data_IF_405533676148
#
_entry.id   IF_405533676148
#
_cell.length_a   1.000
_cell.length_b   1.000
_cell.length_c   1.000
_cell.angle_alpha   90.00
_cell.angle_beta   90.00
_cell.angle_gamma   90.00
#
_symmetry.space_group_name_H-M   'P 1'
#
loop_
_entity.id
_entity.type
_entity.pdbx_description
1 polymer ?
#
# COMPACT_ATOMS: atom_id res chain seq x y z
N UNK A 1 -5.02 27.60 -39.11
CA UNK A 1 -5.18 28.56 -37.74
C UNK A 1 -5.66 27.38 -36.83
N UNK A 2 -4.82 27.32 -35.44
CA UNK A 2 -4.92 26.16 -34.71
C UNK A 2 -6.57 25.92 -34.17
N UNK A 3 -7.06 24.51 -34.00
CA UNK A 3 -7.76 24.37 -33.29
C UNK A 3 -7.11 24.16 -31.83
N UNK A 4 -8.00 24.86 -30.74
CA UNK A 4 -7.86 25.12 -29.36
C UNK A 4 -8.21 23.63 -28.86
N UNK A 5 -7.62 22.88 -28.56
CA UNK A 5 -8.04 21.73 -27.14
C UNK A 5 -8.16 21.92 -25.84
N UNK A 6 -9.75 22.29 -25.64
CA UNK A 6 -9.97 22.71 -24.38
C UNK A 6 -9.39 21.66 -22.99
N UNK A 7 -8.58 21.69 -22.62
CA UNK A 7 -8.51 20.98 -21.12
C UNK A 7 -9.55 21.28 -20.52
N UNK A 8 -10.32 20.03 -20.56
CA UNK A 8 -11.13 19.76 -19.30
C UNK A 8 -10.14 19.83 -17.92
N UNK A 9 -10.11 20.78 -17.27
CA UNK A 9 -9.73 20.74 -15.71
C UNK A 9 -11.11 20.04 -14.84
N UNK A 10 -10.88 19.17 -13.97
CA UNK A 10 -11.77 18.53 -13.30
C UNK A 10 -12.23 19.70 -12.17
N UNK A 11 -13.50 20.41 -12.40
CA UNK A 11 -14.16 20.82 -11.25
C UNK A 11 -14.03 19.87 -9.96
N UNK A 12 -13.37 20.60 -8.62
CA UNK A 12 -13.25 20.11 -7.38
C UNK A 12 -15.25 20.50 -6.84
N UNK A 13 -16.03 19.15 -6.98
CA UNK A 13 -16.91 19.24 -5.94
C UNK A 13 -16.96 20.10 -4.40
N UNK A 14 -17.03 21.11 -3.99
CA UNK A 14 -16.71 21.21 -2.81
C UNK A 14 -17.32 19.85 -1.65
N UNK A 15 -18.46 19.61 -2.07
CA UNK A 15 -19.23 18.22 -1.39
C UNK A 15 -18.68 17.00 -1.62
N UNK A 16 -17.33 16.80 -2.11
CA UNK A 16 -16.75 15.62 -2.81
C UNK A 16 -15.84 15.01 -1.28
N UNK A 17 -16.17 13.54 -1.16
CA UNK A 17 -15.54 12.71 -0.17
C UNK A 17 -13.85 13.32 -0.08
N UNK A 18 -13.46 13.74 1.02
CA UNK A 18 -11.76 13.87 1.05
C UNK A 18 -11.06 12.27 0.49
N UNK A 19 -10.22 12.21 -0.60
CA UNK A 19 -9.41 11.63 -0.52
C UNK A 19 -8.08 11.64 -0.40
N UNK A 20 -7.76 10.58 0.05
CA UNK A 20 -6.43 10.47 0.34
C UNK A 20 -5.35 10.65 -1.04
N UNK A 21 -5.75 10.06 -1.62
CA UNK A 21 -5.28 9.75 -3.74
C UNK A 21 -5.15 7.94 -3.67
N UNK A 22 -4.35 7.49 -4.89
CA UNK A 22 -4.41 6.13 -5.09
C UNK A 22 -3.86 6.01 -4.07
N UNK A 23 -4.01 4.31 -4.05
CA UNK A 23 -3.03 3.94 -3.31
C UNK A 23 -2.89 2.36 -4.25
N UNK A 24 -1.52 2.09 -4.73
CA UNK A 24 -1.96 0.88 -5.13
C UNK A 24 -0.95 -0.60 -4.37
N UNK A 25 -1.07 -1.75 -4.93
CA UNK A 25 -0.06 -3.03 -4.64
C UNK A 25 0.66 -3.58 -5.81
N UNK A 26 1.69 -4.31 -5.78
CA UNK A 26 1.66 -5.39 -6.80
C UNK A 26 2.28 -6.38 -6.25
N UNK A 27 2.07 -7.77 -6.40
CA UNK A 27 2.90 -8.40 -5.95
C UNK A 27 3.64 -9.55 -7.13
N UNK A 28 4.50 -9.88 -6.60
CA UNK A 28 5.76 -10.42 -7.60
C UNK A 28 6.01 -12.00 -6.96
N UNK A 29 6.50 -12.70 -7.42
CA UNK A 29 7.02 -14.28 -7.46
C UNK A 29 6.35 -14.97 -8.58
N UNK A 30 5.64 -15.77 -8.01
CA UNK A 30 4.92 -16.75 -9.20
C UNK A 30 3.33 -17.01 -8.21
N UNK A 31 2.71 -17.11 -9.34
CA UNK A 31 0.98 -17.51 -9.14
C UNK A 31 1.08 -18.50 -10.09
N UNK A 32 0.62 -20.16 -9.60
CA UNK A 32 -0.15 -21.08 -10.17
C UNK A 32 -1.14 -21.15 -9.99
N UNK A 33 -1.50 -20.99 -10.90
CA UNK A 33 -3.17 -20.80 -11.10
C UNK A 33 -4.17 -22.92 -10.73
N UNK A 34 -5.10 -22.58 -9.71
CA UNK A 34 -5.96 -23.50 -9.79
C UNK A 34 -6.55 -24.33 -10.83
N UNK A 35 -6.03 -26.00 -10.66
CA UNK A 35 -6.09 -26.40 -12.19
C UNK A 35 -7.96 -26.69 -11.98
N UNK A 36 -8.65 -26.41 -10.97
CA UNK A 36 -10.40 -26.31 -11.43
C UNK A 36 -10.52 -25.13 -12.01
N UNK A 37 -10.09 -23.94 -12.06
CA UNK A 37 -10.26 -22.41 -12.64
C UNK A 37 -10.75 -22.80 -13.95
N UNK A 38 -11.69 -22.11 -14.34
CA UNK A 38 -11.77 -21.63 -15.79
C UNK A 38 -10.91 -20.79 -16.22
N UNK A 39 -10.03 -20.84 -17.56
CA UNK A 39 -9.74 -19.63 -18.17
C UNK A 39 -10.61 -18.52 -18.35
N UNK A 40 -11.52 -18.64 -18.71
CA UNK A 40 -12.41 -18.13 -19.54
C UNK A 40 -13.47 -17.09 -18.21
N UNK A 41 -13.38 -17.57 -17.06
CA UNK A 41 -13.82 -17.48 -16.18
C UNK A 41 -14.59 -15.58 -15.92
N UNK A 42 -15.34 -15.30 -16.07
CA UNK A 42 -16.04 -13.98 -15.76
C UNK A 42 -15.53 -13.13 -14.59
N UNK A 43 -15.59 -14.21 -13.33
CA UNK A 43 -15.00 -13.35 -12.11
C UNK A 43 -13.31 -13.42 -12.48
N UNK A 44 -12.81 -12.34 -13.26
CA UNK A 44 -11.31 -11.57 -12.89
C UNK A 44 -10.96 -11.17 -11.50
N UNK A 45 -9.99 -10.89 -11.76
CA UNK A 45 -8.85 -10.27 -9.97
C UNK A 45 -9.98 -8.70 -10.02
N UNK A 46 -10.89 -8.08 -11.02
CA UNK A 46 -11.45 -6.99 -10.26
C UNK A 46 -12.69 -7.65 -9.88
N UNK A 47 -13.49 -8.04 -10.44
CA UNK A 47 -14.37 -8.63 -9.86
C UNK A 47 -14.47 -9.12 -8.62
N UNK A 48 -13.51 -10.16 -8.18
CA UNK A 48 -13.11 -11.09 -7.14
C UNK A 48 -13.08 -10.15 -5.61
N UNK A 49 -11.76 -8.62 -6.37
CA UNK A 49 -11.66 -7.91 -4.86
C UNK A 49 -12.78 -7.29 -4.75
N UNK A 50 -13.79 -6.52 -5.66
CA UNK A 50 -14.49 -5.85 -5.67
C UNK A 50 -15.97 -6.68 -4.82
N UNK A 51 -15.96 -8.15 -5.44
CA UNK A 51 -16.86 -8.83 -4.46
C UNK A 51 -16.54 -8.63 -2.94
N UNK A 52 -15.05 -8.72 -2.43
CA UNK A 52 -14.06 -9.35 -1.02
C UNK A 52 -14.25 -8.13 -0.73
N UNK A 53 -14.63 -6.32 -0.87
CA UNK A 53 -14.52 -5.68 -0.80
C UNK A 53 -16.07 -5.15 0.21
N UNK A 54 -16.82 -5.46 -1.36
CA UNK A 54 -18.11 -5.58 -0.77
C UNK A 54 -18.63 -6.16 1.08
N UNK A 55 -17.91 -7.33 0.87
CA UNK A 55 -18.12 -8.39 1.66
C UNK A 55 -17.50 -8.38 3.15
N UNK A 56 -16.77 -6.94 3.34
CA UNK A 56 -16.08 -6.95 4.01
C UNK A 56 -16.29 -5.01 4.67
N UNK A 57 -17.34 -4.74 4.14
CA UNK A 57 -17.34 -2.84 4.15
C UNK A 57 -16.69 -2.13 4.26
N UNK A 58 -15.51 -2.75 3.35
CA UNK A 58 -14.34 -1.64 2.73
C UNK A 58 -14.70 -1.19 1.40
N UNK A 59 -15.56 -1.43 0.80
CA UNK A 59 -15.85 -0.68 -0.63
C UNK A 59 -16.79 0.81 0.25
N UNK A 60 -16.36 1.82 -0.87
CA UNK A 60 -17.42 3.18 -0.58
C UNK A 60 -18.42 3.21 -1.22
N UNK A 61 -19.28 2.77 -0.88
CA UNK A 61 -20.64 2.80 -2.11
C UNK A 61 -21.78 4.00 -2.31
N UNK A 62 -20.98 5.01 -1.13
CA UNK A 62 -21.28 6.23 -1.61
C UNK A 62 -21.14 7.09 -3.18
N UNK A 63 -20.72 6.60 -4.19
CA UNK A 63 -20.18 7.28 -4.91
C UNK A 63 -21.29 6.66 -6.00
N UNK A 64 -22.22 5.59 -5.62
CA UNK A 64 -23.29 4.87 -6.53
C UNK A 64 -24.74 5.39 -6.27
N UNK A 65 -25.18 6.13 -5.06
CA UNK A 65 -26.49 6.43 -4.63
C UNK A 65 -26.51 7.51 -5.11
N UNK A 66 -26.95 7.81 -5.91
CA UNK A 66 -27.87 9.08 -5.92
C UNK A 66 -29.28 9.24 -5.42
N UNK A 67 -29.40 9.57 -4.16
CA UNK A 67 -30.79 9.73 -3.76
C UNK A 67 -30.96 8.89 -2.68
N UNK A 68 -30.81 8.09 -2.19
CA UNK A 68 -31.17 7.28 -0.41
C UNK A 68 -30.41 8.13 0.64
N UNK A 69 -31.27 9.13 1.44
CA UNK A 69 -30.59 9.39 2.63
C UNK A 69 -30.86 8.28 3.76
N UNK A 70 -31.40 7.50 3.60
CA UNK A 70 -31.55 7.18 4.46
C UNK A 70 -30.99 5.29 5.28
N UNK A 71 -29.39 5.79 5.37
CA UNK A 71 -28.72 5.24 6.34
C UNK A 71 -27.75 6.28 6.10
N UNK A 72 -26.84 6.74 7.01
CA UNK A 72 -25.36 6.92 7.44
C UNK A 72 -24.45 5.92 7.47
N UNK A 73 -24.55 5.10 6.24
CA UNK A 73 -23.71 3.64 6.03
C UNK A 73 -21.92 4.55 6.74
N UNK A 74 -21.59 4.10 7.40
CA UNK A 74 -19.95 4.55 7.95
C UNK A 74 -18.73 4.62 6.17
N UNK A 75 -18.05 5.55 6.09
CA UNK A 75 -17.64 5.57 4.67
C UNK A 75 -16.66 4.50 4.56
N UNK A 76 -16.60 4.52 3.95
CA UNK A 76 -15.85 2.63 3.48
C UNK A 76 -13.97 3.57 3.12
N UNK A 77 -13.45 2.68 3.20
CA UNK A 77 -12.02 2.60 3.11
C UNK A 77 -10.88 3.15 2.05
N UNK A 78 -12.12 2.81 0.89
CA UNK A 78 -11.45 3.48 -0.79
C UNK A 78 -12.49 2.92 -1.85
N UNK A 79 -12.25 3.61 -2.78
CA UNK A 79 -13.29 3.31 -3.70
C UNK A 79 -12.62 2.57 -5.06
N UNK A 80 -13.08 1.79 -5.57
CA UNK A 80 -12.37 1.18 -6.52
C UNK A 80 -11.70 0.95 -8.07
N UNK A 81 -10.58 1.13 -8.23
CA UNK A 81 -10.01 1.17 -9.77
C UNK A 81 -9.78 0.34 -10.72
N UNK A 82 -9.06 -0.22 -10.09
CA UNK A 82 -8.42 -1.31 -11.01
C UNK A 82 -7.50 -2.91 -10.66
N UNK A 83 -8.27 -3.65 -10.98
CA UNK A 83 -7.04 -4.86 -10.11
C UNK A 83 -6.84 -5.52 -11.78
N UNK A 84 -6.04 -6.51 -11.59
CA UNK A 84 -5.54 -7.44 -12.79
C UNK A 84 -4.65 -8.25 -11.66
N UNK A 85 -4.74 -10.08 -12.58
CA UNK A 85 -4.22 -10.96 -12.05
C UNK A 85 -3.92 -11.81 -13.44
N UNK A 86 -2.67 -12.49 -13.37
CA UNK A 86 -2.41 -13.31 -14.33
C UNK A 86 -0.92 -14.18 -14.51
N UNK A 87 -0.99 -14.77 -15.17
CA UNK A 87 0.43 -15.98 -15.11
C UNK A 87 1.34 -14.66 -15.67
N UNK A 88 2.57 -14.86 -15.47
CA UNK A 88 3.70 -14.02 -15.54
C UNK A 88 4.28 -13.97 -16.96
N UNK A 89 4.59 -12.78 -17.49
CA UNK A 89 5.45 -12.54 -18.90
C UNK A 89 6.93 -12.19 -18.32
N UNK A 90 7.34 -13.05 -17.45
CA UNK A 90 8.95 -13.05 -17.50
C UNK A 90 9.28 -12.57 -16.11
N UNK A 91 10.71 -12.73 -15.97
CA UNK A 91 11.59 -11.95 -14.48
C UNK A 91 10.99 -11.11 -13.68
N UNK A 92 10.21 -9.72 -14.21
CA UNK A 92 10.66 -8.51 -13.62
C UNK A 92 8.19 -8.12 -13.14
N UNK A 93 7.67 -8.55 -14.13
CA UNK A 93 6.74 -8.42 -13.76
C UNK A 93 5.88 -8.64 -12.62
N UNK A 94 5.11 -8.36 -11.87
CA UNK A 94 4.33 -8.51 -11.26
C UNK A 94 2.84 -9.33 -11.29
N UNK A 95 2.35 -10.47 -10.73
CA UNK A 95 1.85 -11.30 -11.72
C UNK A 95 0.43 -10.85 -11.04
N UNK A 96 0.19 -9.81 -10.00
CA UNK A 96 -0.70 -9.23 -9.62
C UNK A 96 -0.61 -7.87 -9.25
N UNK A 97 -1.77 -7.28 -9.97
CA UNK A 97 -1.45 -5.66 -9.03
C UNK A 97 -3.09 -5.20 -8.80
N UNK A 98 -3.21 -4.42 -7.86
CA UNK A 98 -5.00 -3.56 -7.25
C UNK A 98 -4.38 -2.35 -7.18
N UNK A 99 -5.21 -1.53 -7.52
CA UNK A 99 -5.44 -0.28 -7.31
C UNK A 99 -6.69 0.53 -6.94
N UNK A 100 -6.90 1.08 -5.80
CA UNK A 100 -7.98 2.25 -5.31
C UNK A 100 -8.03 3.29 -4.90
N UNK A 101 -8.62 4.09 -5.10
CA UNK A 101 -8.75 5.06 -4.51
C UNK A 101 -9.25 5.59 -2.95
N UNK A 102 -7.65 5.70 -2.03
CA UNK A 102 -7.99 5.66 -0.96
C UNK A 102 -8.79 6.49 -0.07
N UNK A 103 -9.83 6.56 0.87
CA UNK A 103 -10.52 7.07 1.39
C UNK A 103 -9.46 8.03 2.49
N UNK A 104 -9.73 9.34 3.08
CA UNK A 104 -8.64 10.00 3.75
C UNK A 104 -8.66 9.32 5.15
N UNK A 105 -7.99 8.44 6.14
CA UNK A 105 -8.44 8.13 6.61
C UNK A 105 -8.46 9.22 8.13
N UNK A 106 -9.53 8.31 9.19
CA UNK A 106 -9.69 9.69 10.54
C UNK A 106 -8.42 9.81 11.07
N UNK A 107 -8.37 10.37 11.61
CA UNK A 107 -7.05 11.14 13.08
C UNK A 107 -6.52 9.92 13.65
N UNK A 108 -7.43 8.95 13.91
CA UNK A 108 -6.81 8.18 14.82
C UNK A 108 -6.21 6.78 14.20
N UNK A 109 -6.56 6.51 12.57
CA UNK A 109 -6.54 5.44 12.06
C UNK A 109 -5.09 5.44 11.13
N UNK A 110 -4.22 4.60 10.62
CA UNK A 110 -3.66 4.53 10.21
C UNK A 110 -4.11 4.14 8.36
N UNK A 111 -3.52 4.64 7.59
CA UNK A 111 -3.55 4.20 6.22
C UNK A 111 -4.61 2.99 5.97
N UNK A 112 -5.15 2.30 5.19
CA UNK A 112 -5.37 0.98 5.20
C UNK A 112 -4.56 0.13 4.42
N UNK A 113 -3.83 -0.05 4.43
CA UNK A 113 -2.75 -1.00 3.38
C UNK A 113 -2.75 -2.11 4.14
N UNK A 114 -3.03 -2.61 5.55
CA UNK A 114 -3.25 -4.12 5.80
C UNK A 114 -4.49 -4.33 5.40
N UNK A 115 -5.63 -3.65 5.56
CA UNK A 115 -7.13 -4.50 4.70
C UNK A 115 -7.17 -4.47 3.52
N UNK A 116 -5.92 -3.52 2.67
CA UNK A 116 -5.81 -3.83 1.40
C UNK A 116 -5.33 -4.96 0.91
N UNK A 117 -4.47 -4.90 1.57
CA UNK A 117 -3.23 -6.35 1.24
C UNK A 117 -3.82 -7.64 1.35
N UNK A 118 -4.75 -7.45 2.60
CA UNK A 118 -5.46 -8.58 3.15
C UNK A 118 -6.91 -8.80 1.69
N UNK A 119 -7.58 -8.09 1.31
CA UNK A 119 -8.33 -7.96 0.00
C UNK A 119 -7.30 -8.57 -1.11
N UNK A 120 -6.28 -7.87 -1.34
CA UNK A 120 -5.57 -8.53 -2.87
C UNK A 120 -5.15 -10.12 -2.25
N UNK A 121 -4.62 -10.18 -1.16
CA UNK A 121 -4.10 -11.76 -0.75
C UNK A 121 -5.40 -12.84 -1.35
N UNK A 122 -6.75 -12.15 -0.56
CA UNK A 122 -8.03 -13.14 -0.60
C UNK A 122 -8.18 -13.17 -2.13
N UNK A 123 -7.87 -12.19 -2.82
CA UNK A 123 -8.30 -12.45 -4.49
C UNK A 123 -6.99 -13.57 -4.90
N UNK A 124 -6.20 -13.11 -4.79
CA UNK A 124 -5.14 -13.83 -5.67
C UNK A 124 -5.04 -15.48 -5.31
N UNK A 125 -5.69 -15.89 -3.78
CA UNK A 125 -5.77 -17.18 -3.50
C UNK A 125 -7.38 -17.58 -3.92
N UNK A 126 -8.22 -16.84 -4.52
CA UNK A 126 -9.23 -17.33 -5.51
C UNK A 126 -8.61 -17.73 -6.73
N UNK A 127 -7.85 -17.39 -7.17
CA UNK A 127 -6.73 -17.52 -8.19
C UNK A 127 -6.12 -18.50 -8.28
N UNK A 128 -5.33 -18.98 -7.83
CA UNK A 128 -4.09 -19.88 -7.87
C UNK A 128 -3.50 -19.94 -6.29
N UNK A 129 -2.87 -20.57 -5.59
CA UNK A 129 -1.36 -20.04 -5.15
C UNK A 129 -0.35 -19.71 -5.74
N UNK A 130 -0.38 -18.62 -4.66
CA UNK A 130 0.85 -17.92 -4.70
C UNK A 130 2.07 -17.85 -3.79
N UNK A 131 3.28 -17.77 -4.40
CA UNK A 131 4.25 -17.56 -3.70
C UNK A 131 5.20 -15.91 -4.07
N UNK A 132 4.84 -15.41 -2.61
CA UNK A 132 5.28 -14.19 -2.88
C UNK A 132 6.41 -13.76 -2.78
N UNK A 133 7.56 -13.11 -3.67
CA UNK A 133 8.53 -12.74 -3.25
C UNK A 133 8.89 -11.15 -3.17
N UNK A 134 8.57 -10.50 -3.38
CA UNK A 134 8.27 -9.14 -3.17
C UNK A 134 6.58 -8.56 -3.22
N UNK A 135 6.37 -7.42 -2.30
CA UNK A 135 5.22 -6.17 -2.22
C UNK A 135 5.82 -5.22 -2.72
N UNK A 136 5.10 -4.69 -3.81
CA UNK A 136 5.59 -3.08 -4.11
C UNK A 136 4.43 -2.34 -3.73
N UNK A 137 4.37 -1.28 -2.88
CA UNK A 137 3.18 -0.36 -2.74
C UNK A 137 3.35 1.11 -2.97
N UNK A 138 2.26 1.97 -3.49
CA UNK A 138 2.67 3.24 -3.60
C UNK A 138 1.00 3.52 -2.12
N UNK A 139 2.01 4.85 -1.79
CA UNK A 139 0.93 5.03 -0.32
C UNK A 139 0.89 6.27 -0.55
N UNK A 140 -0.52 6.80 -0.74
CA UNK A 140 -1.02 8.41 -0.58
C UNK A 140 -0.75 9.30 1.15
N UNK A 141 0.36 9.67 1.17
CA UNK A 141 0.93 10.24 2.34
C UNK A 141 0.36 12.06 2.29
N UNK A 142 0.09 12.36 1.27
CA UNK A 142 -0.83 13.72 1.28
C UNK A 142 -2.00 13.97 1.69
N UNK A 143 -2.68 12.48 2.18
CA UNK A 143 -3.93 12.29 3.01
C UNK A 143 -4.12 12.63 4.24
N UNK A 144 -2.78 11.40 4.61
CA UNK A 144 -2.19 12.17 6.24
C UNK A 144 -2.24 13.24 6.36
N UNK A 145 -2.97 13.66 7.60
CA UNK A 145 -2.57 14.66 8.19
C UNK A 145 -1.67 14.81 9.93
N UNK A 146 -0.79 14.79 10.16
CA UNK A 146 -0.25 14.19 11.34
C UNK A 146 -0.68 15.62 12.11
N UNK A 147 -0.74 17.12 12.09
CA UNK A 147 -0.92 17.98 13.09
C UNK A 147 -2.36 17.51 13.28
N UNK A 148 -3.47 16.88 13.08
CA UNK A 148 -4.51 16.35 13.73
C UNK A 148 -4.86 15.08 14.32
N UNK A 149 -3.49 13.86 13.96
CA UNK A 149 -3.03 13.39 15.19
C UNK A 149 -3.13 13.29 16.51
N UNK A 150 -3.70 12.73 17.52
CA UNK A 150 -3.66 12.49 19.04
C UNK A 150 -2.22 12.40 19.11
N UNK A 151 -1.61 13.09 20.33
CA UNK A 151 -0.22 12.74 20.92
C UNK A 151 -0.15 11.14 21.07
N UNK A 152 -0.83 10.82 21.26
CA UNK A 152 -0.74 9.20 21.81
C UNK A 152 -0.88 8.27 20.50
N UNK A 153 -1.51 8.56 18.92
CA UNK A 153 -1.30 7.75 17.98
C UNK A 153 -0.78 8.73 16.66
N UNK A 154 0.47 8.69 17.27
CA UNK A 154 1.21 9.26 15.84
C UNK A 154 1.71 8.53 14.86
N UNK A 155 1.46 6.82 15.84
CA UNK A 155 2.08 5.63 14.31
C UNK A 155 0.55 4.64 14.61
N UNK A 156 -0.95 4.77 14.55
CA UNK A 156 -1.77 4.15 14.86
C UNK A 156 -1.79 2.80 14.70
N UNK A 157 -1.01 2.16 13.66
CA UNK A 157 -0.52 0.94 13.41
C UNK A 157 0.06 0.27 14.91
N UNK A 158 0.84 0.97 15.88
CA UNK A 158 1.26 0.58 16.99
C UNK A 158 0.49 -0.17 18.44
N UNK A 159 -1.06 0.27 18.34
CA UNK A 159 -1.90 -0.15 18.64
C UNK A 159 -2.47 -1.78 18.03
N UNK A 160 -1.66 -2.37 16.59
CA UNK A 160 -2.09 -3.71 16.86
C UNK A 160 -0.75 -4.20 16.65
N UNK A 161 0.58 -4.02 17.43
CA UNK A 161 1.81 -4.20 17.26
C UNK A 161 1.76 -5.89 17.67
N UNK A 162 1.20 -6.02 18.91
CA UNK A 162 1.27 -7.46 20.08
C UNK A 162 0.01 -8.51 18.83
N UNK A 163 -0.15 -8.10 18.43
CA UNK A 163 -0.72 -9.32 16.63
C UNK A 163 0.04 -10.55 16.17
N UNK A 164 1.30 -9.59 15.90
CA UNK A 164 2.93 -10.20 15.50
C UNK A 164 3.88 -11.16 16.85
N UNK A 165 3.71 -10.81 18.07
CA UNK A 165 4.07 -11.26 19.01
C UNK A 165 4.48 -12.79 19.77
N UNK A 166 2.82 -13.86 19.03
CA UNK A 166 2.74 -15.06 19.08
C UNK A 166 3.58 -15.38 17.38
N UNK A 167 4.20 -15.43 17.34
CA UNK A 167 5.27 -16.08 16.06
C UNK A 167 5.51 -17.07 16.10
N UNK A 168 5.78 -18.16 14.88
CA UNK A 168 6.43 -19.48 15.13
C UNK A 168 8.18 -18.51 15.36
N UNK A 169 9.27 -19.14 15.97
CA UNK A 169 10.45 -18.78 15.76
C UNK A 169 10.83 -18.84 14.82
N UNK A 170 10.81 -19.41 14.12
CA UNK A 170 11.19 -19.74 12.28
C UNK A 170 10.52 -19.00 10.97
N UNK A 171 9.11 -18.21 11.55
CA UNK A 171 8.56 -17.06 10.62
C UNK A 171 9.60 -16.17 10.13
N UNK A 172 10.65 -15.44 11.35
CA UNK A 172 11.10 -14.50 10.70
C UNK A 172 11.74 -14.59 9.87
N UNK A 173 11.49 -13.07 8.24
CA UNK A 173 11.77 -13.73 7.32
C UNK A 173 12.62 -12.32 7.49
N UNK A 174 14.12 -12.40 6.69
CA UNK A 174 14.86 -11.33 6.08
C UNK A 174 14.49 -10.69 5.14
N UNK A 175 14.30 -9.26 4.86
CA UNK A 175 13.37 -8.67 4.04
C UNK A 175 14.50 -7.13 4.22
N UNK A 176 14.30 -6.55 2.36
CA UNK A 176 15.23 -5.44 1.94
C UNK A 176 13.71 -4.46 1.72
N UNK A 177 13.94 -3.33 2.20
CA UNK A 177 12.36 -2.44 2.11
C UNK A 177 13.28 -1.10 1.37
N UNK A 178 12.95 -0.66 0.36
CA UNK A 178 13.20 0.77 -0.39
C UNK A 178 11.81 1.50 0.00
N UNK A 179 12.03 2.75 0.15
CA UNK A 179 11.19 3.95 0.03
C UNK A 179 11.90 5.05 -0.99
N UNK A 180 10.90 5.36 -1.36
CA UNK A 180 10.91 6.06 -2.40
C UNK A 180 10.27 7.45 -2.78
N UNK A 181 10.36 8.46 -2.81
CA UNK A 181 9.37 9.59 -3.08
C UNK A 181 9.58 10.53 -4.62
N UNK A 182 9.87 9.35 -5.33
CA UNK A 182 10.78 9.92 -6.97
C UNK A 182 11.27 11.08 -7.18
N UNK A 183 10.91 12.20 -7.69
CA UNK A 183 12.11 13.24 -7.78
C UNK A 183 11.81 14.34 -6.54
N UNK A 184 10.95 13.99 -5.63
CA UNK A 184 10.81 14.88 -4.67
C UNK A 184 11.99 14.67 -3.51
N UNK A 185 12.90 15.35 -3.33
CA UNK A 185 14.32 14.47 -2.34
C UNK A 185 13.56 14.67 -0.31
N UNK A 186 12.30 14.67 -0.36
CA UNK A 186 11.66 14.31 0.81
C UNK A 186 12.37 13.15 1.74
N UNK A 187 12.47 11.71 1.44
CA UNK A 187 12.85 11.09 2.15
C UNK A 187 14.40 11.20 2.50
N UNK A 188 15.06 10.95 1.61
CA UNK A 188 16.63 11.56 1.60
C UNK A 188 17.29 12.50 3.07
N UNK A 189 16.19 13.83 2.87
CA UNK A 189 15.98 14.52 4.04
C UNK A 189 15.89 14.09 5.57
N UNK A 190 14.49 12.94 5.06
CA UNK A 190 14.47 12.61 7.05
C UNK A 190 14.69 11.60 6.73
N UNK A 191 15.46 10.63 5.95
CA UNK A 191 16.39 9.17 6.01
C UNK A 191 17.22 8.99 7.39
N UNK A 192 17.89 9.52 8.40
CA UNK A 192 18.32 8.81 9.31
C UNK A 192 17.20 9.31 10.31
N UNK A 193 16.25 10.57 10.44
CA UNK A 193 14.99 10.51 11.68
C UNK A 193 14.25 9.54 11.42
N UNK A 194 13.95 8.62 10.09
CA UNK A 194 13.37 7.70 9.93
C UNK A 194 13.24 6.12 10.43
N UNK A 195 15.03 6.22 10.45
CA UNK A 195 15.47 4.70 10.79
C UNK A 195 15.49 4.88 12.37
N UNK A 196 15.92 6.32 12.83
CA UNK A 196 16.02 6.53 14.48
C UNK A 196 14.23 6.04 15.13
N UNK A 197 13.02 6.68 14.99
CA UNK A 197 11.99 6.10 15.34
C UNK A 197 11.39 4.95 14.79
N UNK A 198 11.55 4.08 13.63
CA UNK A 198 11.47 3.09 13.60
C UNK A 198 12.16 2.36 14.72
N UNK A 199 13.28 2.72 14.95
CA UNK A 199 14.18 1.50 15.52
C UNK A 199 13.63 1.83 17.15
N UNK A 200 13.39 2.79 17.46
CA UNK A 200 12.48 3.61 18.81
C UNK A 200 11.04 3.14 19.30
N UNK A 201 10.74 2.75 18.20
CA UNK A 201 9.22 1.91 18.42
C UNK A 201 9.47 0.45 19.04
N UNK A 202 8.39 0.20 20.73
CA UNK A 202 8.49 -0.96 20.78
C UNK A 202 7.61 -1.68 20.03
N UNK A 203 8.55 -2.38 19.55
CA UNK A 203 7.46 -3.78 18.68
C UNK A 203 8.55 -4.39 18.01
N UNK A 204 8.11 -6.03 17.96
CA UNK A 204 9.13 -7.05 17.25
C UNK A 204 8.45 -7.14 15.99
N UNK A 205 7.86 -7.37 15.37
CA UNK A 205 6.82 -6.39 13.47
C UNK A 205 8.07 -7.04 12.41
N UNK A 206 8.75 -5.49 12.99
CA UNK A 206 10.13 -5.50 12.04
C UNK A 206 11.25 -5.45 12.93
N UNK A 207 12.16 -5.77 12.96
CA UNK A 207 13.49 -5.24 13.25
C UNK A 207 14.60 -4.91 12.61
N UNK A 208 15.10 -3.68 12.81
CA UNK A 208 16.39 -3.31 11.81
C UNK A 208 17.11 -3.79 11.90
N UNK A 209 17.86 -4.17 11.23
CA UNK A 209 19.11 -4.92 10.90
C UNK A 209 20.07 -4.20 10.96
N UNK A 210 21.63 -4.42 11.73
CA UNK A 210 22.46 -3.49 12.41
C UNK A 210 23.34 -3.03 11.83
N UNK A 211 23.42 -3.31 10.12
CA UNK A 211 24.20 -2.73 9.21
C UNK A 211 23.06 -1.76 7.84
N UNK A 212 22.32 -0.64 8.61
CA UNK A 212 21.89 0.34 7.74
C UNK A 212 22.68 0.87 6.40
N UNK A 213 22.92 -0.01 5.45
CA UNK A 213 23.92 0.70 4.84
C UNK A 213 22.61 0.99 3.16
N UNK A 214 22.61 1.87 3.44
CA UNK A 214 21.76 2.36 1.91
C UNK A 214 22.53 1.61 0.56
N UNK A 215 22.12 0.16 -0.10
CA UNK A 215 22.03 -0.46 -0.86
C UNK A 215 21.63 -0.23 -2.15
N UNK A 216 22.15 0.79 -3.18
CA UNK A 216 21.19 1.12 -3.89
C UNK A 216 21.03 0.14 -5.82
N UNK A 217 21.49 -1.05 -5.19
CA UNK A 217 21.49 -2.25 -6.54
C UNK A 217 20.20 -2.87 -5.65
N UNK A 218 19.44 -3.09 -6.49
CA UNK A 218 18.19 -3.87 -6.60
C UNK A 218 16.77 -3.32 -6.09
N UNK A 219 16.32 -2.29 -6.44
CA UNK A 219 15.35 -1.32 -6.49
C UNK A 219 14.36 -2.00 -7.57
N UNK A 220 12.96 -2.48 -7.30
CA UNK A 220 12.07 -3.07 -7.80
C UNK A 220 11.89 -1.88 -8.80
N UNK A 221 11.36 -1.81 -10.55
CA UNK A 221 10.96 -0.75 -10.86
C UNK A 221 9.19 -0.84 -10.72
N UNK A 222 8.87 0.52 -10.57
CA UNK A 222 7.55 1.16 -10.51
C UNK A 222 6.92 0.00 -11.79
N UNK A 223 5.68 -0.69 -11.56
CA UNK A 223 4.79 -1.29 -12.28
C UNK A 223 4.00 -0.28 -12.82
N UNK A 224 3.87 0.95 -12.89
CA UNK A 224 3.33 1.95 -13.21
C UNK A 224 3.62 3.25 -13.65
N UNK A 225 3.46 4.33 -14.77
CA UNK A 225 3.90 4.70 -14.69
C UNK A 225 4.45 6.17 -14.15
N UNK A 226 5.59 6.33 -14.52
CA UNK A 226 5.95 8.11 -13.34
C UNK A 226 4.90 8.94 -13.05
N UNK A 227 4.68 9.29 -13.92
CA UNK A 227 3.22 10.61 -13.99
C UNK A 227 2.47 10.06 -13.06
N UNK A 228 1.96 9.09 -12.15
CA UNK A 228 1.08 8.56 -11.61
C UNK A 228 1.87 8.86 -10.00
N UNK A 229 2.73 8.98 -9.55
CA UNK A 229 3.07 9.07 -8.49
C UNK A 229 4.51 10.27 -8.36
N UNK A 230 5.18 10.92 -9.08
CA UNK A 230 5.87 11.85 -8.96
C UNK A 230 7.62 10.70 -9.37
N UNK A 231 7.21 10.00 -10.11
CA UNK A 231 8.39 9.06 -10.62
C UNK A 231 9.62 9.82 -11.61
N UNK A 232 10.32 9.51 -11.87
CA UNK A 232 11.25 8.30 -11.56
C UNK A 232 11.86 8.09 -10.53
N UNK A 233 11.78 6.55 -10.02
CA UNK A 233 12.24 6.76 -8.51
C UNK A 233 13.60 7.53 -8.67
N UNK A 234 14.28 8.31 -7.76
CA UNK A 234 15.58 9.30 -7.57
C UNK A 234 15.97 9.31 -5.92
N UNK A 235 14.82 9.43 -5.71
CA UNK A 235 15.03 10.04 -4.31
C UNK A 235 14.70 8.88 -2.98
N UNK A 236 14.84 7.87 -2.59
CA UNK A 236 14.79 7.01 -2.11
C UNK A 236 16.07 6.28 -1.06
N UNK A 237 15.72 5.51 0.00
CA UNK A 237 16.23 4.93 0.91
C UNK A 237 16.16 3.49 1.09
N UNK A 238 17.19 3.06 1.64
CA UNK A 238 17.45 1.10 1.30
C UNK A 238 17.37 0.39 3.14
N UNK A 239 16.42 0.03 3.70
CA UNK A 239 16.31 -0.43 5.24
C UNK A 239 16.33 -2.19 4.41
N UNK A 240 17.09 -2.81 5.89
CA UNK A 240 17.15 -4.22 5.62
C UNK A 240 16.89 -4.57 6.67
N UNK A 241 16.06 -6.01 7.29
CA UNK A 241 15.63 -5.95 8.34
C UNK A 241 14.88 -7.25 8.77
N UNK A 242 14.72 -7.74 9.83
CA UNK A 242 13.40 -8.90 10.08
C UNK A 242 12.41 -8.63 10.49
N UNK A 243 11.29 -9.10 9.27
CA UNK A 243 9.83 -9.30 9.44
C UNK A 243 9.42 -10.33 10.21
N UNK A 244 8.63 -10.40 11.59
CA UNK A 244 7.74 -11.12 12.30
C UNK A 244 7.60 -12.41 11.45
N UNK A 245 7.05 -11.97 10.62
CA UNK A 245 6.77 -13.27 9.40
C UNK A 245 6.68 -12.59 8.09
N UNK A 246 6.67 -13.69 6.81
CA UNK A 246 6.40 -13.34 5.78
C UNK A 246 4.91 -13.53 5.44
N UNK A 247 4.45 -12.24 5.73
CA UNK A 247 2.63 -12.06 5.42
C UNK A 247 2.12 -10.98 4.80
N UNK A 248 1.19 -10.83 3.57
CA UNK A 248 0.76 -9.15 3.42
C UNK A 248 -0.15 -8.69 4.79
N UNK A 249 -0.80 -9.49 5.79
CA UNK A 249 -0.64 -8.74 7.17
C UNK A 249 0.82 -8.08 7.97
N UNK A 250 1.52 -8.55 7.63
CA UNK A 250 2.76 -7.82 8.61
C UNK A 250 3.40 -6.99 7.26
N UNK A 251 3.71 -7.23 6.23
CA UNK A 251 3.78 -6.18 5.27
C UNK A 251 3.10 -5.07 5.18
N UNK A 252 1.96 -4.89 5.24
CA UNK A 252 0.36 -3.66 5.61
C UNK A 252 0.75 -2.99 6.50
N UNK A 253 1.29 -3.75 7.91
CA UNK A 253 1.46 -3.09 9.11
C UNK A 253 2.63 -2.42 8.86
N UNK A 254 3.98 -3.07 8.27
CA UNK A 254 5.02 -2.31 8.64
C UNK A 254 5.00 -0.71 7.31
N UNK A 255 3.89 -0.87 6.25
CA UNK A 255 3.95 0.12 5.47
C UNK A 255 3.29 1.22 6.11
N UNK A 256 2.38 0.70 6.78
CA UNK A 256 1.08 1.96 7.42
C UNK A 256 2.06 2.03 8.57
N UNK A 257 2.79 2.03 9.44
CA UNK A 257 4.01 2.54 10.20
C UNK A 257 4.78 3.53 9.57
N UNK A 258 5.45 2.80 8.43
CA UNK A 258 6.50 3.79 7.64
C UNK A 258 5.69 4.82 7.11
N UNK A 259 4.35 4.99 6.97
CA UNK A 259 3.63 6.27 6.28
C UNK A 259 3.20 7.12 7.38
N UNK A 260 2.96 6.86 8.20
CA UNK A 260 2.58 7.28 9.63
C UNK A 260 3.94 8.52 9.79
N UNK A 261 4.96 7.36 10.37
CA UNK A 261 6.37 7.91 10.67
C UNK A 261 6.62 8.87 9.69
N UNK A 262 6.92 8.62 8.33
CA UNK A 262 7.40 9.79 7.53
C UNK A 262 6.55 10.89 7.26
N UNK A 263 5.22 10.75 7.07
CA UNK A 263 4.48 11.73 7.56
C UNK A 263 4.79 12.71 8.57
N UNK A 264 4.74 12.16 9.82
CA UNK A 264 5.30 12.72 11.39
C UNK A 264 6.56 13.58 11.02
N UNK A 265 7.44 12.84 10.20
CA UNK A 265 8.47 13.73 10.09
C UNK A 265 8.53 14.98 8.94
N UNK A 266 7.22 15.15 8.44
CA UNK A 266 6.86 16.09 7.35
C UNK A 266 6.91 15.60 5.61
N UNK A 267 7.27 14.04 5.47
CA UNK A 267 6.85 13.79 4.15
C UNK A 267 5.62 13.86 3.82
N UNK A 268 4.82 15.07 2.36
CA UNK A 268 3.62 14.93 1.97
C UNK A 268 3.13 14.34 0.55
N UNK A 269 4.40 13.85 0.11
CA UNK A 269 4.20 13.41 -1.21
C UNK A 269 4.14 11.58 -1.12
N UNK A 270 3.36 11.24 -2.34
CA UNK A 270 3.00 9.99 -2.21
C UNK A 270 4.82 9.16 -2.28
N UNK A 271 4.76 7.92 -1.53
CA UNK A 271 5.64 6.91 -1.25
C UNK A 271 5.19 5.61 -1.75
N UNK A 272 6.31 5.34 -3.01
CA UNK A 272 6.46 3.67 -3.29
C UNK A 272 7.75 3.17 -2.12
N UNK A 273 7.06 2.16 -1.94
CA UNK A 273 7.47 1.10 -0.72
C UNK A 273 7.79 -0.27 -1.27
N UNK A 274 8.85 -0.87 -1.21
CA UNK A 274 9.23 -1.86 -2.12
C UNK A 274 9.42 -3.17 -1.12
N UNK A 275 8.79 -4.06 -0.68
CA UNK A 275 9.07 -5.32 0.64
C UNK A 275 9.63 -6.48 -0.23
N UNK A 276 11.38 -6.48 -0.09
CA UNK A 276 11.30 -7.90 -0.98
C UNK A 276 12.33 -8.64 0.07
N UNK A 277 11.74 -10.08 -0.26
CA UNK A 277 12.26 -11.34 0.71
C UNK A 277 13.47 -11.56 0.50
N UNK A 278 14.41 -11.52 1.36
CA UNK A 278 15.87 -11.82 1.68
C UNK A 278 16.09 -13.52 1.27
#
# INVERSE_FOLDING_TARGET
MSEQHDFLQPGIDPAGLSTAGPMFAAFHGELVPHPWRDPESEHDAYQLFHQRSIAMGWLDEQSSAAGDERASKAPGLWAMNNAFCGTRHGDVEPFARFQVECSTPTNDRPLPVQPFLRCAEDTTARIGTAHLSAVQLLLPLQGIDPASRPRNALVPSMETCDWFGEHAPHAQTPVKITIDSGRNPSIPAVAHQLVGLLGSLEQDAFTPGKSGRVDEDGALPPPFADGFWNGPPLHGMTLRGELAEWSCDAVGWLAATIADSASHLGVRTPLLLSVVRG
#
